data_IF_882095751038
#
_entry.id   IF_882095751038
#
_cell.length_a   1.000
_cell.length_b   1.000
_cell.length_c   1.000
_cell.angle_alpha   90.00
_cell.angle_beta   90.00
_cell.angle_gamma   90.00
#
_symmetry.space_group_name_H-M   'P 1'
#
loop_
_entity.id
_entity.type
_entity.pdbx_description
1 polymer ?
#
# COMPACT_ATOMS: atom_id res chain seq x y z
N UNK A 1 -8.34 30.11 -19.48
CA UNK A 1 -9.35 29.10 -19.83
C UNK A 1 -9.55 27.62 -19.09
N UNK A 2 -10.28 26.83 -18.69
CA UNK A 2 -9.96 25.97 -17.99
C UNK A 2 -9.69 24.55 -18.86
N UNK A 3 -8.21 24.09 -18.45
CA UNK A 3 -7.97 22.91 -18.88
C UNK A 3 -9.01 21.89 -19.52
N UNK A 4 -10.01 21.69 -18.93
CA UNK A 4 -11.07 20.83 -19.30
C UNK A 4 -12.37 21.43 -20.22
N UNK A 5 -12.73 20.27 -21.21
CA UNK A 5 -13.87 20.80 -21.78
C UNK A 5 -14.60 19.58 -21.62
N UNK A 6 -15.71 19.41 -21.66
CA UNK A 6 -16.98 18.24 -22.41
C UNK A 6 -17.16 17.52 -23.08
N UNK A 7 -17.12 16.92 -23.38
CA UNK A 7 -17.42 15.93 -24.51
C UNK A 7 -18.65 15.81 -24.82
N UNK A 8 -19.64 15.39 -26.17
CA UNK A 8 -21.02 15.21 -26.55
C UNK A 8 -22.06 14.69 -25.21
N UNK A 9 -21.01 14.24 -24.32
CA UNK A 9 -21.92 12.74 -23.30
C UNK A 9 -21.40 14.00 -22.05
N UNK A 10 -21.42 15.10 -21.83
CA UNK A 10 -20.87 15.85 -20.98
C UNK A 10 -20.17 15.47 -19.85
N UNK A 11 -19.02 14.43 -20.30
CA UNK A 11 -17.44 13.85 -19.49
C UNK A 11 -17.00 15.13 -19.46
N UNK A 12 -15.85 15.73 -18.28
CA UNK A 12 -15.33 15.74 -18.76
C UNK A 12 -13.46 15.47 -19.46
N UNK A 13 -13.09 15.92 -20.24
CA UNK A 13 -11.92 15.17 -21.11
C UNK A 13 -10.97 16.25 -21.19
N UNK A 14 -9.59 15.97 -21.13
CA UNK A 14 -8.45 16.93 -21.21
C UNK A 14 -7.76 16.50 -22.49
N UNK A 15 -6.79 17.65 -22.85
CA UNK A 15 -5.86 17.51 -24.03
C UNK A 15 -4.81 15.90 -23.63
N UNK A 16 -4.82 15.43 -25.12
CA UNK A 16 -3.99 14.32 -24.84
C UNK A 16 -2.82 14.23 -23.79
N UNK A 17 -1.75 15.29 -23.95
CA UNK A 17 -0.76 15.59 -22.78
C UNK A 17 -0.74 15.98 -21.62
N UNK A 18 -2.50 16.55 -20.97
CA UNK A 18 -2.46 17.08 -20.18
C UNK A 18 -2.60 16.04 -18.52
N UNK A 19 -2.63 15.14 -18.35
CA UNK A 19 -2.68 14.45 -17.54
C UNK A 19 -1.19 13.58 -16.97
N UNK A 20 -0.42 14.69 -16.93
CA UNK A 20 0.62 14.51 -16.24
C UNK A 20 1.26 15.44 -14.71
N UNK A 21 0.80 13.88 -13.85
CA UNK A 21 1.11 14.15 -12.38
C UNK A 21 2.28 14.22 -12.24
N UNK A 22 3.61 14.67 -11.83
CA UNK A 22 5.16 14.51 -11.55
C UNK A 22 5.08 14.19 -10.06
N UNK A 23 4.33 14.90 -9.51
CA UNK A 23 4.31 14.82 -7.83
C UNK A 23 3.31 13.65 -7.60
N UNK A 24 1.46 13.25 -8.17
CA UNK A 24 1.03 12.64 -8.08
C UNK A 24 -0.27 12.94 -7.71
N UNK A 25 -1.14 12.24 -7.59
CA UNK A 25 -2.72 12.67 -6.88
C UNK A 25 -3.09 12.05 -5.89
N UNK A 26 -4.21 13.17 -5.29
CA UNK A 26 -4.79 13.02 -4.06
C UNK A 26 -6.26 12.78 -4.44
N UNK A 27 -7.03 11.74 -4.10
CA UNK A 27 -8.60 11.39 -3.89
C UNK A 27 -8.97 11.35 -2.57
N UNK A 28 -9.86 12.65 -2.42
CA UNK A 28 -10.33 12.70 -0.61
C UNK A 28 -9.70 13.53 -0.03
N UNK A 29 -9.39 13.00 1.09
CA UNK A 29 -8.62 14.04 1.90
C UNK A 29 -6.51 13.74 1.98
N UNK A 30 -6.19 14.83 2.01
CA UNK A 30 -5.26 15.17 2.04
C UNK A 30 -4.59 14.64 3.65
N UNK A 31 -3.61 13.72 3.79
CA UNK A 31 -2.86 13.71 5.22
C UNK A 31 -1.43 14.75 5.04
N UNK A 32 -1.59 15.86 5.84
CA UNK A 32 -0.49 17.41 5.73
C UNK A 32 0.58 16.72 6.43
N UNK A 33 0.37 15.64 7.44
CA UNK A 33 1.73 14.90 8.00
C UNK A 33 2.71 14.17 7.00
N UNK A 34 1.77 13.72 6.20
CA UNK A 34 2.41 13.16 5.31
C UNK A 34 3.85 13.56 4.05
N UNK A 35 4.71 13.34 3.92
CA UNK A 35 5.56 13.39 2.85
C UNK A 35 5.76 12.65 1.84
N UNK A 36 4.99 12.99 0.94
CA UNK A 36 4.56 12.01 -0.28
C UNK A 36 5.79 12.58 -1.52
N UNK A 37 5.31 10.93 -1.81
CA UNK A 37 6.77 10.43 -2.95
C UNK A 37 6.57 11.49 -4.47
N UNK A 38 7.36 11.13 -5.02
CA UNK A 38 6.93 11.51 -6.58
C UNK A 38 6.09 10.62 -7.22
N UNK A 39 5.41 11.13 -8.32
CA UNK A 39 4.52 9.89 -8.97
C UNK A 39 3.21 8.78 -8.16
N UNK A 40 2.65 9.47 -6.76
CA UNK A 40 2.19 8.63 -5.96
C UNK A 40 0.37 8.75 -6.42
N UNK A 41 -0.14 7.96 -5.77
CA UNK A 41 -1.72 8.06 -5.77
C UNK A 41 -2.43 8.13 -4.28
N UNK A 42 -2.85 8.37 -4.07
CA UNK A 42 -3.34 8.37 -2.53
C UNK A 42 -4.81 8.26 -2.88
N UNK A 43 -5.72 7.71 -2.15
CA UNK A 43 -7.28 7.25 -2.80
C UNK A 43 -7.98 7.03 -0.48
N UNK A 44 -8.41 8.20 -0.30
CA UNK A 44 -9.32 7.78 0.94
C UNK A 44 -9.57 9.16 1.69
N UNK A 45 -10.28 8.72 3.00
CA UNK A 45 -10.72 10.03 3.83
C UNK A 45 -9.35 10.06 4.83
N UNK A 46 -9.44 10.57 6.12
CA UNK A 46 -8.91 10.57 6.90
C UNK A 46 -9.45 9.89 8.11
N UNK A 47 -8.70 9.06 8.54
CA UNK A 47 -9.62 8.17 9.98
C UNK A 47 -10.15 8.91 11.02
N UNK A 48 -11.37 8.58 11.64
CA UNK A 48 -12.03 10.07 12.13
C UNK A 48 -11.07 9.49 13.44
N UNK A 49 -10.63 8.86 14.17
CA UNK A 49 -10.09 9.00 15.70
C UNK A 49 -8.77 9.26 15.29
N UNK A 50 -8.01 8.64 14.71
CA UNK A 50 -7.03 9.33 14.22
C UNK A 50 -5.96 10.59 13.95
N UNK A 51 -7.15 11.14 12.94
CA UNK A 51 -6.74 12.02 12.06
C UNK A 51 -5.78 11.31 10.85
N UNK A 52 -5.47 10.46 10.56
CA UNK A 52 -4.25 9.70 9.95
C UNK A 52 -4.84 9.84 8.19
N UNK A 53 -4.43 10.04 7.57
CA UNK A 53 -4.83 9.58 5.82
C UNK A 53 -4.02 8.60 5.87
N UNK A 54 -3.80 8.49 4.16
CA UNK A 54 -3.02 7.43 3.93
C UNK A 54 -1.84 8.34 3.60
N UNK A 55 -0.35 7.44 3.38
CA UNK A 55 0.75 8.17 3.14
C UNK A 55 1.51 7.24 2.08
N UNK A 56 1.01 7.76 1.19
CA UNK A 56 2.47 6.85 -0.33
C UNK A 56 3.99 7.86 -0.23
N UNK A 57 4.71 7.75 0.82
CA UNK A 57 5.85 8.11 0.45
C UNK A 57 7.36 8.06 -0.24
N UNK A 58 6.77 6.37 -0.63
CA UNK A 58 7.87 6.04 -1.31
C UNK A 58 7.49 6.76 -3.05
N UNK A 59 8.86 6.95 -3.93
CA UNK A 59 8.39 7.46 -5.30
C UNK A 59 7.41 6.07 -5.69
N UNK A 60 6.37 6.80 -6.75
CA UNK A 60 5.60 5.93 -7.35
C UNK A 60 4.81 4.17 -6.55
N UNK A 61 4.71 5.42 -5.06
CA UNK A 61 3.77 4.27 -4.69
C UNK A 61 2.40 4.64 -4.51
N UNK A 62 1.55 3.26 -4.28
CA UNK A 62 -0.01 3.87 -4.11
C UNK A 62 -0.31 3.38 -3.01
N UNK A 63 -1.19 4.30 -2.03
CA UNK A 63 -1.65 4.12 -0.68
C UNK A 63 -3.54 4.34 -1.21
N UNK A 64 -4.36 3.14 -0.85
CA UNK A 64 -6.01 3.52 -1.18
C UNK A 64 -6.39 3.14 0.49
N UNK A 65 -7.72 3.51 0.59
CA UNK A 65 -8.29 2.95 2.29
C UNK A 65 -8.31 4.00 3.17
N UNK A 66 -8.22 3.71 4.58
CA UNK A 66 -7.46 4.78 5.82
C UNK A 66 -6.59 4.61 6.59
N UNK A 67 -5.60 5.33 6.88
CA UNK A 67 -4.17 5.14 7.42
C UNK A 67 -3.69 4.43 6.92
N UNK A 68 -3.49 4.24 5.65
CA UNK A 68 -2.15 3.24 5.11
C UNK A 68 -1.40 3.82 4.82
N UNK A 69 0.06 3.23 5.13
CA UNK A 69 1.82 3.78 4.50
C UNK A 69 2.29 2.92 3.61
N UNK A 70 3.19 3.67 2.77
CA UNK A 70 3.60 2.97 1.30
C UNK A 70 4.36 3.61 1.36
N UNK A 71 5.72 3.22 2.05
CA UNK A 71 6.44 4.14 1.78
C UNK A 71 8.53 3.22 1.19
N UNK A 72 7.80 2.39 0.78
CA UNK A 72 8.93 1.93 -0.07
C UNK A 72 9.05 2.14 -1.31
N UNK A 73 10.22 2.72 -2.64
CA UNK A 73 9.76 2.33 -3.10
C UNK A 73 8.94 1.62 -4.46
N UNK A 74 7.95 2.25 -5.36
CA UNK A 74 7.03 1.16 -5.97
C UNK A 74 6.46 0.45 -4.99
N UNK A 75 6.08 0.10 -3.64
CA UNK A 75 5.27 -0.13 -2.76
C UNK A 75 3.85 0.24 -2.78
N UNK A 76 3.20 -0.90 -2.75
CA UNK A 76 1.54 -0.62 -2.96
C UNK A 76 0.73 -1.19 -1.31
N UNK A 77 -0.10 -0.19 -1.13
CA UNK A 77 -1.77 -0.13 -0.10
C UNK A 77 -2.64 -0.16 -1.13
N UNK A 78 -3.83 -1.27 -1.87
CA UNK A 78 -4.21 -1.58 -2.44
C UNK A 78 -6.00 -1.04 -1.17
N UNK A 79 -5.61 -1.21 -0.18
CA UNK A 79 -6.72 -1.29 0.80
C UNK A 79 -6.56 -1.29 2.17
N UNK A 80 -8.02 -1.41 2.99
CA UNK A 80 -7.99 -1.45 4.26
C UNK A 80 -7.82 -0.56 5.18
N UNK A 81 -7.05 -0.51 6.18
CA UNK A 81 -6.57 0.42 7.27
C UNK A 81 -5.64 -0.23 8.30
N UNK A 82 -4.72 0.68 8.22
CA UNK A 82 -3.32 0.20 9.20
C UNK A 82 -2.22 -0.72 8.50
N UNK A 83 -2.26 -0.66 6.93
CA UNK A 83 -1.67 -1.52 6.83
C UNK A 83 -0.44 -0.64 6.12
N UNK A 84 0.98 -0.94 6.25
CA UNK A 84 2.73 -0.83 6.06
C UNK A 84 3.18 -1.67 4.63
N UNK A 85 3.34 -1.01 3.88
CA UNK A 85 4.19 -1.31 2.49
C UNK A 85 5.02 -0.17 2.57
N UNK A 86 6.74 -1.10 3.26
CA UNK A 86 7.70 -0.03 3.13
C UNK A 86 9.00 -0.83 3.02
N UNK A 87 9.13 -1.95 2.65
CA UNK A 87 9.90 -2.34 1.81
C UNK A 87 9.99 -2.39 0.29
N UNK A 88 10.55 -1.99 -0.68
CA UNK A 88 10.69 -1.85 -1.60
C UNK A 88 10.16 -2.59 -2.98
N UNK A 89 9.67 -2.28 -3.56
CA UNK A 89 8.68 -3.48 -4.16
C UNK A 89 7.54 -4.10 -3.22
N UNK A 90 7.51 -3.75 -2.55
CA UNK A 90 6.65 -4.72 -1.14
C UNK A 90 4.90 -4.38 -1.34
N UNK A 91 4.13 -5.16 -1.17
CA UNK A 91 2.82 -5.09 -1.49
C UNK A 91 2.09 -5.42 -0.20
N UNK A 92 0.70 -5.11 0.14
CA UNK A 92 -0.35 -5.44 1.14
C UNK A 92 -1.62 -4.82 0.08
N UNK A 93 -2.39 -5.84 -0.07
CA UNK A 93 -3.36 -6.01 -0.80
C UNK A 93 -4.54 -5.73 0.14
N UNK A 94 -4.81 -5.46 1.30
CA UNK A 94 -5.51 -4.64 2.08
C UNK A 94 -5.85 -5.77 3.87
N UNK A 95 -6.75 -5.59 4.38
CA UNK A 95 -6.92 -6.35 5.66
C UNK A 95 -6.78 -5.03 6.32
N UNK A 96 -6.18 -5.36 8.12
CA UNK A 96 -5.92 -4.61 8.69
C UNK A 96 -4.03 -4.51 9.41
N UNK A 97 -3.65 -3.80 9.90
CA UNK A 97 -2.55 -3.98 10.39
C UNK A 97 -1.37 -4.56 9.94
N UNK A 98 -1.60 -5.07 8.93
CA UNK A 98 -0.94 -5.90 7.61
C UNK A 98 0.59 -5.29 7.71
N UNK A 99 1.73 -5.66 7.36
CA UNK A 99 2.99 -5.14 7.34
C UNK A 99 3.79 -5.91 6.30
N UNK A 100 3.98 -5.33 4.92
CA UNK A 100 5.01 -5.94 4.07
C UNK A 100 6.53 -5.05 4.18
N UNK A 101 7.23 -5.39 5.16
CA UNK A 101 8.48 -5.02 5.58
C UNK A 101 9.72 -5.01 4.85
N UNK A 102 9.75 -6.32 3.88
CA UNK A 102 10.72 -6.87 3.19
C UNK A 102 11.16 -6.46 1.77
N UNK A 103 11.85 -6.13 1.22
CA UNK A 103 12.16 -5.91 0.36
C UNK A 103 11.45 -7.39 -0.64
N UNK A 104 10.69 -6.71 -1.64
CA UNK A 104 9.91 -7.52 -2.54
C UNK A 104 8.49 -8.43 -2.37
N UNK A 105 8.41 -8.05 -0.36
CA UNK A 105 7.73 -8.63 0.22
C UNK A 105 5.96 -8.59 -0.03
N UNK A 106 5.29 -9.81 -0.09
CA UNK A 106 3.82 -9.52 0.23
C UNK A 106 2.60 -10.21 1.11
N UNK A 107 1.77 -9.25 0.91
CA UNK A 107 0.99 -10.11 2.66
C UNK A 107 -0.37 -9.23 1.83
N UNK A 108 -1.09 -10.35 1.00
CA UNK A 108 -2.32 -10.40 0.59
C UNK A 108 -3.60 -9.84 1.75
N UNK A 109 -3.58 -9.90 2.89
CA UNK A 109 -4.44 -9.55 3.84
C UNK A 109 -4.77 -10.18 5.11
N UNK A 110 -6.13 -10.15 5.84
CA UNK A 110 -6.10 -10.59 7.17
C UNK A 110 -5.73 -9.08 7.77
N UNK A 111 -5.59 -10.02 8.99
CA UNK A 111 -5.38 -9.31 10.27
C UNK A 111 -3.76 -9.25 10.81
N UNK A 112 -2.85 -8.24 11.41
CA UNK A 112 -1.93 -8.10 11.80
C UNK A 112 -0.60 -9.11 11.32
N UNK A 113 -1.01 -9.53 9.94
CA UNK A 113 0.23 -10.50 9.39
C UNK A 113 1.75 -9.41 9.07
N UNK A 114 2.58 -9.59 9.03
CA UNK A 114 3.69 -9.50 8.61
C UNK A 114 5.04 -10.01 7.63
N UNK A 115 4.89 -9.84 6.69
CA UNK A 115 5.97 -10.09 5.60
C UNK A 115 7.34 -9.37 5.68
N UNK A 116 7.89 -9.74 6.71
CA UNK A 116 9.35 -9.24 7.19
C UNK A 116 10.58 -9.43 6.16
N UNK A 117 11.13 -10.90 5.67
CA UNK A 117 11.65 -11.20 4.79
C UNK A 117 11.93 -10.48 3.70
N UNK A 118 13.06 -10.83 2.81
CA UNK A 118 13.27 -10.19 1.08
C UNK A 118 12.56 -11.54 0.54
N UNK A 119 11.60 -10.93 -0.18
CA UNK A 119 10.36 -12.12 -1.06
C UNK A 119 10.04 -13.16 -0.48
N UNK A 120 9.57 -12.28 1.41
CA UNK A 120 8.81 -13.34 1.95
C UNK A 120 7.16 -13.05 1.86
N UNK A 121 6.43 -13.95 1.71
CA UNK A 121 4.49 -13.66 1.33
C UNK A 121 4.42 -14.36 2.38
N UNK A 122 3.14 -13.51 3.04
CA UNK A 122 1.70 -14.28 3.96
C UNK A 122 0.78 -13.79 3.17
N UNK A 123 -0.20 -15.14 2.87
CA UNK A 123 -1.23 -15.11 2.05
C UNK A 123 -2.30 -14.36 2.96
N UNK A 124 -2.51 -14.66 3.94
CA UNK A 124 -3.42 -14.00 4.96
C UNK A 124 -3.44 -14.78 6.60
N UNK A 125 -4.54 -14.34 6.88
CA UNK A 125 -5.00 -14.98 8.10
C UNK A 125 -5.14 -14.03 9.50
N UNK A 126 -4.80 -14.92 10.62
CA UNK A 126 -4.16 -13.97 12.12
C UNK A 126 -2.63 -13.53 11.96
N UNK A 127 -1.98 -12.62 12.63
CA UNK A 127 -0.95 -12.69 12.78
C UNK A 127 0.13 -13.43 13.18
N UNK A 128 0.14 -13.74 11.23
CA UNK A 128 1.34 -14.39 10.85
C UNK A 128 2.43 -13.86 10.48
N UNK A 129 3.71 -14.34 10.51
CA UNK A 129 5.22 -14.33 10.25
C UNK A 129 6.07 -14.74 9.74
N UNK A 130 6.32 -13.85 8.65
CA UNK A 130 7.13 -14.69 7.55
C UNK A 130 8.66 -13.57 7.41
N UNK A 131 9.80 -13.93 8.07
CA UNK A 131 10.77 -13.15 8.63
C UNK A 131 12.05 -13.44 8.08
N UNK A 132 11.83 -15.08 7.62
CA UNK A 132 13.07 -15.29 6.59
C UNK A 132 12.97 -14.82 5.49
N UNK A 133 14.99 -14.91 4.50
CA UNK A 133 14.64 -14.17 3.04
C UNK A 133 13.79 -15.56 2.56
N UNK A 134 13.25 -15.22 1.57
CA UNK A 134 12.06 -16.29 0.63
C UNK A 134 11.25 -16.89 1.55
N UNK A 135 11.43 -17.11 2.50
CA UNK A 135 9.88 -17.65 3.55
C UNK A 135 8.25 -16.88 3.20
N UNK A 136 7.72 -18.42 3.36
CA UNK A 136 6.06 -18.09 3.06
C UNK A 136 5.29 -18.96 4.37
N UNK A 137 4.19 -18.04 4.63
CA UNK A 137 2.97 -18.45 5.37
C UNK A 137 1.96 -18.57 4.86
N UNK A 138 1.69 -19.81 4.40
CA UNK A 138 -0.12 -20.15 3.87
C UNK A 138 -1.15 -19.12 3.92
N UNK A 139 -1.37 -19.41 5.68
CA UNK A 139 -2.56 -18.89 6.29
C UNK A 139 -2.39 -19.14 8.02
N UNK A 140 -3.87 -19.10 8.46
CA UNK A 140 -3.82 -19.37 9.87
C UNK A 140 -3.69 -18.53 10.85
N UNK A 141 -3.32 -19.07 11.77
CA UNK A 141 -3.42 -17.85 12.79
C UNK A 141 -1.76 -18.18 13.87
N UNK A 142 -1.16 -16.50 14.11
CA UNK A 142 0.29 -17.46 14.68
C UNK A 142 1.12 -18.18 14.39
N UNK A 143 1.48 -17.95 12.77
CA UNK A 143 2.41 -19.09 12.36
C UNK A 143 3.82 -18.39 12.30
N UNK A 144 4.89 -18.87 12.51
CA UNK A 144 6.14 -17.84 12.05
C UNK A 144 6.70 -18.99 11.23
N UNK A 145 7.39 -18.40 10.14
CA UNK A 145 8.56 -18.75 9.40
C UNK A 145 9.84 -17.95 9.15
N UNK A 146 10.35 -18.09 9.97
CA UNK A 146 11.59 -17.20 10.39
C UNK A 146 13.41 -17.92 9.54
N UNK A 147 12.94 -19.12 9.02
CA UNK A 147 14.61 -19.57 8.24
C UNK A 147 14.25 -19.04 6.86
N UNK A 148 15.62 -18.83 6.35
CA UNK A 148 15.43 -18.56 4.84
C UNK A 148 15.40 -20.11 4.51
N UNK A 149 13.99 -19.70 3.21
CA UNK A 149 13.48 -20.94 2.25
C UNK A 149 12.36 -21.34 3.20
N UNK A 150 12.27 -21.06 4.01
CA UNK A 150 11.64 -21.78 5.03
C UNK A 150 9.38 -21.54 4.46
N UNK A 151 8.96 -22.63 4.55
CA UNK A 151 7.27 -22.36 4.84
C UNK A 151 7.07 -22.89 5.85
N UNK A 152 5.87 -22.57 6.31
CA UNK A 152 4.47 -23.05 7.18
C UNK A 152 3.37 -23.11 5.70
N UNK A 153 2.59 -24.04 6.23
CA UNK A 153 1.22 -24.53 5.71
C UNK A 153 0.05 -24.69 6.45
#
# INVERSE_FOLDING_TARGET
>A
PSPFTKDAKGWWVADADMFRFPQGIVIGERYDNCTYGEAVLAVGLLDENSGQGNCPSGDGSVAFGAANTASGKHSTVTGGSINHASGDVSSVSGGYGNKATGQDSSVSGGVYNTGAGQRSSVTGGDSNQASGQDSSVSGGAYNAASGQDSSVS
#
